data_IF_131459653495
#
_entry.id   IF_131459653495
#
_cell.length_a   1.000
_cell.length_b   1.000
_cell.length_c   1.000
_cell.angle_alpha   90.00
_cell.angle_beta   90.00
_cell.angle_gamma   90.00
#
_symmetry.space_group_name_H-M   'P 1'
#
loop_
_entity.id
_entity.type
_entity.pdbx_description
1 polymer ?
#
# COMPACT_ATOMS: atom_id res chain seq x y z
N UNK A 1 13.02 -7.17 7.09
CA UNK A 1 11.23 -6.33 6.52
C UNK A 1 10.53 -7.63 6.67
N UNK A 2 10.06 -7.96 7.56
CA UNK A 2 8.96 -9.03 8.58
C UNK A 2 8.01 -8.50 8.96
N UNK A 3 6.69 -8.95 8.96
CA UNK A 3 5.67 -8.19 9.66
C UNK A 3 6.08 -8.78 11.02
N UNK A 4 5.71 -7.83 12.24
CA UNK A 4 5.89 -8.48 13.47
C UNK A 4 4.32 -9.52 14.27
N UNK A 5 3.35 -8.79 13.30
CA UNK A 5 1.93 -10.11 13.03
C UNK A 5 1.14 -9.58 12.34
N UNK A 6 -0.09 -11.05 12.10
CA UNK A 6 -0.67 -9.97 11.13
C UNK A 6 -1.90 -9.30 11.49
N UNK A 7 -1.45 -8.67 12.56
CA UNK A 7 -2.25 -7.45 12.95
C UNK A 7 -1.75 -6.17 12.43
N UNK A 8 -0.77 -6.08 12.26
CA UNK A 8 -0.10 -5.00 11.47
C UNK A 8 -0.01 -5.26 10.16
N UNK A 9 -1.17 -6.20 9.25
CA UNK A 9 -1.26 -6.12 7.92
C UNK A 9 -2.73 -5.06 7.91
N UNK A 10 -3.25 -3.89 7.52
CA UNK A 10 -3.99 -3.05 7.22
C UNK A 10 -4.11 -3.07 6.03
N UNK A 11 -5.74 -3.49 6.12
CA UNK A 11 -6.52 -3.60 4.78
C UNK A 11 -8.07 -3.69 4.56
N UNK A 12 -9.00 -3.63 3.79
CA UNK A 12 -10.13 -3.57 4.25
C UNK A 12 -11.35 -4.20 4.56
N UNK A 13 -10.63 -5.34 5.75
CA UNK A 13 -11.22 -6.10 6.69
C UNK A 13 -10.70 -5.85 7.91
N UNK A 14 -9.72 -5.08 7.89
CA UNK A 14 -8.97 -4.23 9.23
C UNK A 14 -8.51 -2.84 9.19
N UNK A 15 -9.59 -2.01 9.02
CA UNK A 15 -9.23 -0.39 8.71
C UNK A 15 -8.19 0.33 9.51
N UNK A 16 -7.66 -0.33 10.41
CA UNK A 16 -6.77 0.50 11.59
C UNK A 16 -5.99 -0.77 12.11
N UNK A 17 -4.47 0.25 12.18
CA UNK A 17 -3.29 -0.72 13.06
C UNK A 17 -4.12 -0.78 14.50
N UNK A 18 -3.47 -1.74 15.90
CA UNK A 18 -3.83 -1.38 16.87
C UNK A 18 -3.43 -0.37 17.65
N UNK A 19 -2.20 0.08 17.47
CA UNK A 19 -1.97 1.20 17.63
C UNK A 19 -2.07 2.46 17.15
N UNK A 20 -3.17 3.00 16.44
CA UNK A 20 -4.04 3.63 15.61
C UNK A 20 -2.82 4.67 15.03
N UNK A 21 -1.66 4.08 14.70
CA UNK A 21 -1.12 4.74 13.99
C UNK A 21 -1.03 4.50 11.95
N UNK A 22 -1.95 3.65 12.07
CA UNK A 22 -2.15 3.29 10.29
C UNK A 22 -4.20 3.84 10.27
N UNK A 23 -4.47 4.21 9.37
CA UNK A 23 -5.60 3.91 9.40
C UNK A 23 -6.20 4.03 7.17
N UNK A 24 -6.90 2.95 7.42
CA UNK A 24 -7.44 2.96 5.65
C UNK A 24 -8.80 3.30 6.09
N UNK A 25 -9.44 4.30 4.91
CA UNK A 25 -10.47 5.18 5.13
C UNK A 25 -11.73 4.75 4.75
N UNK A 26 -12.10 3.93 3.69
CA UNK A 26 -12.64 3.01 3.39
C UNK A 26 -12.17 2.08 1.58
N UNK A 27 -12.74 0.89 1.83
CA UNK A 27 -12.28 0.12 0.78
C UNK A 27 -13.77 0.48 -0.59
N UNK A 28 -13.21 1.51 -1.44
CA UNK A 28 -14.02 1.98 -2.75
C UNK A 28 -13.93 0.51 -3.60
N UNK A 29 -15.39 -0.05 -4.31
CA UNK A 29 -15.10 -1.13 -5.04
C UNK A 29 -15.22 -0.76 -5.86
N UNK A 30 -15.79 0.25 -6.62
CA UNK A 30 -16.19 0.65 -7.63
C UNK A 30 -14.95 1.86 -8.57
N UNK A 31 -14.47 2.31 -7.80
CA UNK A 31 -13.55 3.08 -8.07
C UNK A 31 -14.59 4.45 -9.22
N UNK A 32 -15.27 4.49 -8.53
CA UNK A 32 -15.98 6.02 -8.80
C UNK A 32 -15.90 7.05 -8.39
N UNK A 33 -15.76 8.34 -8.38
CA UNK A 33 -15.47 9.65 -8.08
C UNK A 33 -14.34 10.34 -8.48
N UNK A 34 -14.29 11.82 -8.14
CA UNK A 34 -12.72 12.12 -8.45
C UNK A 34 -12.05 12.56 -7.57
N UNK A 35 -10.65 12.04 -8.22
CA UNK A 35 -9.59 11.87 -7.01
C UNK A 35 -9.00 10.67 -6.42
N UNK A 36 -8.44 10.59 -5.26
CA UNK A 36 -8.39 9.47 -4.28
C UNK A 36 -9.13 8.41 -4.53
N UNK A 37 -9.77 7.22 -4.83
CA UNK A 37 -10.88 6.13 -4.47
C UNK A 37 -10.84 5.88 -2.81
N UNK A 38 -9.31 5.30 -2.64
CA UNK A 38 -9.06 5.02 -1.34
C UNK A 38 -7.73 5.97 -0.87
N UNK A 39 -7.96 5.83 0.76
CA UNK A 39 -6.86 7.01 1.41
C UNK A 39 -6.34 5.80 2.48
N UNK A 40 -4.76 5.72 2.74
CA UNK A 40 -4.35 5.12 3.74
C UNK A 40 -3.68 6.36 4.49
N UNK A 41 -4.70 6.93 5.76
CA UNK A 41 -3.52 7.84 6.47
C UNK A 41 -2.52 7.19 7.72
N UNK A 42 -0.95 8.02 7.91
CA UNK A 42 -0.19 7.53 8.37
C UNK A 42 0.25 8.14 9.69
N UNK A 43 -0.47 8.21 10.81
CA UNK A 43 0.25 8.94 11.76
C UNK A 43 1.92 8.65 12.38
N UNK A 44 2.71 8.96 11.75
CA UNK A 44 3.97 8.56 12.40
C UNK A 44 4.38 8.83 13.77
N UNK A 45 4.06 10.07 14.46
CA UNK A 45 4.16 10.21 15.80
C UNK A 45 4.04 9.03 16.51
N UNK A 46 2.52 8.20 16.31
CA UNK A 46 2.26 7.54 16.78
C UNK A 46 2.73 5.87 16.49
N UNK A 47 3.70 5.76 15.55
CA UNK A 47 3.76 4.19 15.36
C UNK A 47 5.18 3.49 16.06
N UNK A 48 5.24 2.78 16.65
CA UNK A 48 5.95 2.33 18.01
C UNK A 48 7.81 2.13 17.78
N UNK A 49 8.33 1.97 18.73
CA UNK A 49 10.01 1.78 18.16
C UNK A 49 10.25 0.96 17.65
N UNK A 50 9.45 0.20 17.71
CA UNK A 50 10.42 -1.30 16.93
C UNK A 50 9.78 -2.00 15.85
N UNK A 51 8.96 -0.69 15.69
CA UNK A 51 8.35 -0.48 13.94
C UNK A 51 9.53 0.19 13.18
N UNK A 52 10.20 -0.36 12.40
CA UNK A 52 11.75 0.33 11.85
C UNK A 52 10.96 0.80 9.79
N UNK A 53 9.54 0.18 9.36
CA UNK A 53 9.54 0.28 8.34
C UNK A 53 7.91 0.21 8.00
N UNK A 54 6.94 0.42 6.96
CA UNK A 54 5.87 0.79 6.84
C UNK A 54 5.94 0.24 5.08
N UNK A 55 5.45 -0.42 4.77
CA UNK A 55 5.32 -1.05 3.12
C UNK A 55 3.86 -0.83 2.58
N UNK A 56 3.37 0.37 1.53
CA UNK A 56 2.98 0.45 1.21
C UNK A 56 2.13 -0.52 -0.19
N UNK A 57 1.46 -1.44 -0.40
CA UNK A 57 0.86 -2.39 -1.40
C UNK A 57 -0.21 -1.94 -2.09
N UNK A 58 -0.37 -2.40 -3.24
CA UNK A 58 -1.86 -2.14 -3.75
C UNK A 58 -1.72 -4.18 -4.71
N UNK A 59 -2.73 -4.49 -4.84
CA UNK A 59 -3.57 -5.64 -5.35
C UNK A 59 -4.64 -5.60 -6.08
N UNK A 60 -4.90 -6.11 -6.77
CA UNK A 60 -6.04 -6.14 -7.81
C UNK A 60 -6.83 -7.68 -6.88
N UNK A 61 -8.07 -7.12 -6.30
CA UNK A 61 -8.97 -8.01 -5.86
C UNK A 61 -9.61 -9.55 -6.89
N UNK A 62 -8.97 -10.67 -6.26
CA UNK A 62 -9.45 -11.30 -7.39
C UNK A 62 -8.97 -11.59 -9.17
N UNK A 63 -7.41 -11.05 -8.66
CA UNK A 63 -6.92 -10.80 -9.92
C UNK A 63 -6.84 -12.31 -11.30
N UNK A 64 -6.33 -13.65 -10.58
CA UNK A 64 -6.32 -14.51 -11.50
C UNK A 64 -7.57 -15.38 -12.05
N UNK A 65 -8.90 -14.91 -11.05
CA UNK A 65 -10.15 -15.72 -11.48
C UNK A 65 -10.32 -14.55 -12.38
N UNK A 66 -10.65 -13.62 -12.05
CA UNK A 66 -10.98 -12.29 -13.12
C UNK A 66 -10.14 -12.08 -14.45
N UNK A 67 -8.69 -12.66 -14.69
CA UNK A 67 -8.24 -11.88 -15.76
C UNK A 67 -7.75 -10.84 -15.62
N UNK A 68 -7.53 -10.18 -14.77
CA UNK A 68 -7.20 -8.91 -14.49
C UNK A 68 -5.78 -8.46 -14.20
N UNK A 69 -5.06 -7.47 -14.61
CA UNK A 69 -3.80 -6.88 -14.20
C UNK A 69 -4.03 -5.37 -14.02
N UNK A 70 -3.02 -4.72 -13.83
CA UNK A 70 -3.04 -3.11 -13.80
C UNK A 70 -3.08 -2.50 -14.97
N UNK A 71 -2.36 -3.10 -15.91
CA UNK A 71 -2.54 -2.61 -17.63
C UNK A 71 -3.96 -2.57 -18.31
N UNK A 72 -4.97 -3.25 -17.38
CA UNK A 72 -6.65 -3.36 -17.71
C UNK A 72 -7.65 -1.93 -17.47
N UNK A 73 -6.71 -1.70 -16.06
CA UNK A 73 -7.68 -0.39 -15.38
C UNK A 73 -7.03 0.84 -15.17
N UNK A 74 -7.44 1.10 -16.06
CA UNK A 74 -7.70 2.85 -16.64
C UNK A 74 -7.63 3.80 -15.50
N UNK A 75 -6.57 4.34 -15.90
CA UNK A 75 -6.66 5.82 -15.16
C UNK A 75 -5.88 5.47 -13.60
N UNK A 76 -5.22 4.00 -12.74
CA UNK A 76 -4.99 3.56 -11.93
C UNK A 76 -3.25 4.01 -11.45
N UNK A 77 -3.60 4.99 -10.52
CA UNK A 77 -2.19 5.59 -10.21
C UNK A 77 -2.42 5.33 -8.06
N UNK A 78 -1.29 5.39 -8.21
CA UNK A 78 -0.91 5.88 -6.13
C UNK A 78 -0.06 6.99 -5.82
N UNK A 79 -0.29 7.45 -5.01
CA UNK A 79 -0.13 8.76 -4.25
C UNK A 79 0.85 8.92 -2.93
N UNK A 80 1.60 9.10 -2.38
CA UNK A 80 2.03 9.70 -0.99
C UNK A 80 1.66 11.12 -1.30
N UNK A 81 0.88 11.80 0.19
CA UNK A 81 0.59 13.36 0.10
C UNK A 81 1.10 13.89 1.18
N UNK A 82 2.10 14.84 1.45
CA UNK A 82 1.97 15.48 3.12
C UNK A 82 0.44 15.95 2.91
N UNK A 83 0.15 15.43 3.92
CA UNK A 83 -1.17 15.94 5.01
C UNK A 83 -1.12 17.44 5.48
N UNK A 84 -0.49 17.56 5.85
CA UNK A 84 -0.59 18.93 6.55
C UNK A 84 0.06 20.25 5.44
N UNK A 85 0.88 19.88 4.31
CA UNK A 85 1.10 20.92 3.17
C UNK A 85 0.39 20.79 2.24
N UNK A 86 -0.47 19.57 1.99
CA UNK A 86 -1.03 19.02 0.82
C UNK A 86 0.10 18.65 -0.55
N UNK A 87 1.30 18.90 -0.22
CA UNK A 87 2.78 18.27 -1.61
C UNK A 87 2.21 17.52 -1.87
N UNK A 88 1.81 16.79 -2.90
CA UNK A 88 2.30 15.60 -3.52
C UNK A 88 3.96 15.20 -3.26
N UNK A 89 4.31 14.02 -2.60
CA UNK A 89 5.27 13.71 -2.60
C UNK A 89 6.02 12.92 -3.52
N UNK A 90 5.17 11.75 -4.00
CA UNK A 90 5.12 11.23 -5.09
C UNK A 90 3.87 10.33 -6.25
N UNK A 91 4.17 10.11 -7.14
CA UNK A 91 2.75 9.46 -7.77
C UNK A 91 3.50 8.97 -8.74
N UNK A 92 2.77 7.42 -8.58
CA UNK A 92 3.33 5.95 -9.83
C UNK A 92 1.80 5.78 -10.75
N UNK A 93 1.58 5.78 -11.72
CA UNK A 93 0.52 5.14 -12.67
C UNK A 93 1.51 3.83 -12.98
N UNK A 94 -0.05 2.94 -12.51
CA UNK A 94 -0.41 1.34 -11.91
C UNK A 94 -0.37 1.26 -13.48
N UNK A 95 -1.31 1.92 -14.70
CA UNK A 95 -1.17 1.45 -15.77
C UNK A 95 -0.27 1.02 -16.89
N UNK A 96 1.05 2.12 -16.21
CA UNK A 96 2.00 1.90 -17.36
C UNK A 96 2.88 1.35 -16.75
N UNK A 97 3.47 1.53 -15.28
CA UNK A 97 4.48 0.96 -14.60
C UNK A 97 4.23 -0.82 -13.89
N UNK A 98 3.15 -0.95 -13.69
CA UNK A 98 2.81 -2.33 -13.58
C UNK A 98 1.55 -3.22 -14.63
N UNK A 99 2.02 -3.26 -15.65
CA UNK A 99 0.99 -3.27 -16.09
C UNK A 99 0.68 -5.16 -16.69
N UNK A 100 1.40 -5.60 -16.49
CA UNK A 100 1.42 -7.24 -16.42
C UNK A 100 1.48 -7.78 -14.52
N UNK A 101 1.32 -7.05 -13.80
CA UNK A 101 1.65 -7.23 -12.47
C UNK A 101 0.20 -7.32 -11.92
N UNK A 102 -0.42 -7.84 -10.42
CA UNK A 102 -1.79 -7.82 -10.08
C UNK A 102 -1.41 -7.67 -8.35
N UNK A 103 -0.15 -7.44 -8.00
CA UNK A 103 0.37 -7.06 -6.71
C UNK A 103 1.54 -6.01 -7.25
N UNK A 104 1.84 -5.40 -5.97
CA UNK A 104 2.99 -4.54 -6.15
C UNK A 104 3.31 -3.68 -4.83
N UNK A 105 4.29 -3.57 -4.74
CA UNK A 105 5.37 -2.86 -3.50
C UNK A 105 5.23 -1.52 -4.07
N UNK A 106 4.02 -0.57 -3.78
CA UNK A 106 4.47 0.98 -4.48
C UNK A 106 5.72 1.88 -3.58
N UNK A 107 5.49 1.84 -2.38
CA UNK A 107 6.50 2.59 -1.67
C UNK A 107 6.84 2.08 -0.22
N UNK A 108 7.89 2.55 0.66
CA UNK A 108 8.05 2.26 1.86
C UNK A 108 8.77 3.70 2.66
N UNK A 109 7.75 3.51 3.48
CA UNK A 109 8.18 4.88 4.67
C UNK A 109 9.55 3.92 5.87
N UNK A 110 10.14 4.28 5.91
CA UNK A 110 11.54 3.91 7.05
C UNK A 110 11.94 4.42 7.38
N UNK A 111 12.25 3.98 8.79
CA UNK A 111 12.95 5.32 9.74
C UNK A 111 14.91 5.16 9.34
N UNK A 112 15.13 5.95 9.22
CA UNK A 112 16.95 6.44 9.19
C UNK A 112 17.50 7.62 10.22
N UNK A 113 18.09 6.85 10.96
CA UNK A 113 18.82 7.68 12.21
C UNK A 113 17.81 8.47 12.98
N UNK A 114 16.89 7.92 13.32
CA UNK A 114 15.44 8.25 14.37
C UNK A 114 14.56 9.54 13.22
N UNK A 115 14.80 9.44 11.83
CA UNK A 115 13.98 9.85 10.87
C UNK A 115 13.12 9.40 9.92
N UNK A 116 11.74 9.57 9.19
CA UNK A 116 10.91 8.72 8.64
C UNK A 116 11.75 9.17 7.24
N UNK A 117 12.07 8.44 6.41
CA UNK A 117 12.42 8.53 5.08
C UNK A 117 11.44 7.63 4.13
N UNK A 118 11.17 8.34 3.15
CA UNK A 118 9.82 7.73 2.40
C UNK A 118 11.70 7.21 1.13
N UNK A 119 10.38 6.28 0.45
CA UNK A 119 11.14 4.99 -0.48
C UNK A 119 10.21 5.01 -1.94
N UNK A 120 10.32 5.21 -3.14
CA UNK A 120 9.87 4.68 -4.21
C UNK A 120 10.20 3.36 -4.32
N UNK A 121 9.49 2.49 -4.38
CA UNK A 121 9.90 0.90 -4.55
C UNK A 121 9.64 0.34 -6.22
N UNK A 122 8.58 0.14 -6.48
CA UNK A 122 7.73 0.14 -7.41
C UNK A 122 7.89 -1.25 -8.05
N UNK A 123 7.85 -2.41 -6.81
CA UNK A 123 8.44 -3.79 -7.02
C UNK A 123 7.19 -4.56 -7.52
N UNK A 124 6.88 -5.07 -8.65
CA UNK A 124 5.62 -5.73 -8.67
C UNK A 124 6.08 -7.82 -8.42
N UNK A 125 4.71 -8.08 -8.53
CA UNK A 125 4.67 -9.31 -7.57
C UNK A 125 3.62 -9.98 -8.71
N UNK A 126 3.98 -11.07 -9.50
CA UNK A 126 2.77 -12.16 -9.75
C UNK A 126 2.67 -13.26 -8.79
N UNK A 127 1.45 -13.70 -8.70
CA UNK A 127 0.80 -14.62 -7.51
C UNK A 127 -0.15 -13.59 -6.31
N UNK A 128 -0.37 -12.48 -6.86
CA UNK A 128 -1.27 -11.42 -6.46
C UNK A 128 -0.92 -11.10 -4.69
N UNK A 129 -2.22 -11.31 -4.25
CA UNK A 129 -1.72 -10.80 -2.75
C UNK A 129 -1.06 -11.87 -1.76
N UNK A 130 -1.48 -12.97 -2.20
CA UNK A 130 -0.61 -14.36 -0.98
C UNK A 130 1.17 -14.32 -1.70
N UNK A 131 0.99 -13.88 -2.68
CA UNK A 131 2.82 -14.06 -3.29
C UNK A 131 3.12 -13.06 -2.39
N UNK A 132 2.29 -11.82 -2.16
CA UNK A 132 3.16 -10.24 -2.05
C UNK A 132 3.07 -10.29 -0.07
N UNK A 133 2.21 -10.93 0.42
CA UNK A 133 2.53 -11.33 1.93
C UNK A 133 3.43 -12.30 2.23
N UNK A 134 3.56 -13.58 1.48
CA UNK A 134 4.74 -14.45 1.93
C UNK A 134 6.08 -13.90 2.37
N UNK A 135 5.99 -12.49 0.96
CA UNK A 135 7.65 -12.09 1.18
C UNK A 135 7.79 -11.10 2.27
N UNK A 136 6.39 -11.01 2.95
CA UNK A 136 6.89 -10.43 4.60
C UNK A 136 6.47 -11.30 5.79
N UNK A 137 6.55 -12.49 5.44
CA UNK A 137 6.50 -13.50 6.64
C UNK A 137 5.22 -13.98 6.98
N UNK A 138 4.05 -13.37 6.15
CA UNK A 138 2.58 -13.96 6.79
C UNK A 138 2.38 -15.13 6.00
N UNK A 139 1.75 -16.15 6.55
CA UNK A 139 1.61 -17.44 6.31
C UNK A 139 -0.24 -17.07 5.81
N UNK A 140 -0.55 -17.35 4.48
CA UNK A 140 -1.98 -17.51 4.17
C UNK A 140 -2.19 -18.97 3.53
#
# INVERSE_FOLDING_TARGET
>A
GKVRSEADFIFYNQLKSADGSVEHTGDNRTGEGDGDDEVVKVDLTRVPADVDKIAFVVTIHDAENRGQNFGQVSRSFIRVVNEKSGAEVVRYDLAEDASTETAMIFAELYRNNGEWKFRAVGSGFQGGLKALANSFGMNF
#
